data_IF_012199927631
#
_entry.id   IF_012199927631
#
_cell.length_a   1.000
_cell.length_b   1.000
_cell.length_c   1.000
_cell.angle_alpha   90.00
_cell.angle_beta   90.00
_cell.angle_gamma   90.00
#
_symmetry.space_group_name_H-M   'P 1'
#
loop_
_entity.id
_entity.type
_entity.pdbx_description
1 polymer ?
#
# COMPACT_ATOMS: atom_id res chain seq x y z
N UNK A 1 -31.54 -43.04 26.84
CA UNK A 1 -30.64 -42.19 26.66
C UNK A 1 -30.54 -40.62 26.57
N UNK A 2 -31.89 -39.97 26.22
CA UNK A 2 -32.15 -38.49 26.56
C UNK A 2 -31.78 -38.27 27.12
N UNK A 3 -31.96 -38.11 28.53
CA UNK A 3 -32.02 -37.89 29.44
C UNK A 3 -30.78 -36.75 30.01
N UNK A 4 -29.45 -37.78 29.79
CA UNK A 4 -27.88 -37.24 30.15
C UNK A 4 -27.77 -36.55 29.13
N UNK A 5 -27.85 -35.94 27.93
CA UNK A 5 -27.99 -35.15 27.07
C UNK A 5 -28.20 -33.60 27.16
N UNK A 6 -29.07 -33.63 28.05
CA UNK A 6 -30.15 -32.21 28.27
C UNK A 6 -29.38 -32.06 29.55
N UNK A 7 -29.00 -32.43 30.67
CA UNK A 7 -28.25 -32.75 31.91
C UNK A 7 -27.13 -31.61 30.94
N UNK A 8 -26.67 -31.98 30.33
CA UNK A 8 -24.56 -31.67 29.94
C UNK A 8 -24.71 -30.51 28.97
N UNK A 9 -25.85 -30.15 28.40
CA UNK A 9 -26.12 -29.02 27.47
C UNK A 9 -26.92 -27.57 28.59
N UNK A 10 -27.35 -28.12 29.81
CA UNK A 10 -28.04 -27.24 30.45
C UNK A 10 -26.63 -26.29 31.38
N UNK A 11 -25.92 -27.45 32.07
CA UNK A 11 -24.38 -27.27 32.67
C UNK A 11 -23.50 -26.02 31.42
N UNK A 12 -23.39 -26.50 30.38
CA UNK A 12 -22.13 -26.00 29.75
C UNK A 12 -22.98 -24.73 29.35
N UNK A 13 -24.47 -24.60 29.15
CA UNK A 13 -24.72 -22.88 28.86
C UNK A 13 -24.87 -22.13 30.40
N UNK A 14 -25.05 -22.99 31.38
CA UNK A 14 -24.94 -22.04 32.69
C UNK A 14 -23.63 -21.48 33.22
N UNK A 15 -22.18 -22.52 32.65
CA UNK A 15 -20.97 -22.00 33.03
C UNK A 15 -20.78 -20.78 31.92
N UNK A 16 -21.27 -20.53 30.43
CA UNK A 16 -20.98 -19.78 29.60
C UNK A 16 -21.54 -18.90 30.03
N UNK A 17 -22.91 -18.47 30.59
CA UNK A 17 -23.11 -17.30 31.43
C UNK A 17 -22.68 -16.63 32.69
N UNK A 18 -22.11 -17.59 33.46
CA UNK A 18 -20.95 -17.00 34.68
C UNK A 18 -19.78 -16.83 34.01
N UNK A 19 -19.12 -16.76 32.88
CA UNK A 19 -17.96 -16.65 32.18
C UNK A 19 -18.43 -14.57 31.82
N UNK A 20 -19.46 -14.99 30.88
CA UNK A 20 -19.88 -13.61 30.56
C UNK A 20 -20.14 -12.55 31.82
N UNK A 21 -20.76 -12.39 32.79
CA UNK A 21 -20.82 -11.53 34.02
C UNK A 21 -19.85 -11.34 34.28
N UNK A 22 -18.12 -12.19 34.21
CA UNK A 22 -17.08 -12.19 35.31
C UNK A 22 -16.61 -11.01 34.28
N UNK A 23 -16.90 -11.55 32.70
CA UNK A 23 -16.10 -10.28 31.83
C UNK A 23 -16.66 -8.78 31.48
N UNK A 24 -17.96 -8.84 31.84
CA UNK A 24 -18.70 -7.45 31.76
C UNK A 24 -18.02 -6.73 33.04
N UNK A 25 -18.12 -7.40 34.16
CA UNK A 25 -17.76 -6.90 35.86
C UNK A 25 -16.38 -6.46 35.96
N UNK A 26 -15.45 -7.57 34.85
CA UNK A 26 -14.08 -6.89 34.97
C UNK A 26 -13.78 -5.65 33.59
N UNK A 27 -14.90 -5.49 32.81
CA UNK A 27 -14.59 -4.71 31.76
C UNK A 27 -15.32 -3.21 32.52
N UNK A 28 -16.15 -2.97 32.98
CA UNK A 28 -16.40 -2.12 34.06
C UNK A 28 -15.48 -1.55 35.28
N UNK A 29 -14.62 -2.59 35.48
CA UNK A 29 -14.21 -1.90 36.33
C UNK A 29 -12.73 -1.25 36.35
N UNK A 30 -12.37 -1.98 34.59
CA UNK A 30 -11.18 -1.21 34.18
C UNK A 30 -11.47 0.41 33.66
N UNK A 31 -12.66 0.18 32.85
CA UNK A 31 -13.47 1.59 32.45
C UNK A 31 -13.41 2.49 34.04
N UNK A 32 -13.91 2.11 34.98
CA UNK A 32 -13.84 2.97 36.05
C UNK A 32 -12.33 3.78 36.68
N UNK A 33 -11.35 2.72 36.52
CA UNK A 33 -9.89 3.01 36.75
C UNK A 33 -8.99 4.08 36.10
N UNK A 34 -9.72 3.65 34.17
CA UNK A 34 -9.61 4.87 33.16
C UNK A 34 -9.90 6.01 33.39
N UNK A 35 -11.10 6.27 34.37
CA UNK A 35 -11.59 7.62 34.61
C UNK A 35 -11.20 8.24 35.40
N UNK A 36 -10.54 7.85 36.58
CA UNK A 36 -10.09 8.38 37.54
C UNK A 36 -9.00 8.57 37.45
N UNK A 37 -7.80 7.85 36.31
CA UNK A 37 -6.15 8.43 36.30
C UNK A 37 -6.60 9.46 34.95
N UNK A 38 -8.02 9.57 33.90
CA UNK A 38 -7.77 10.65 33.02
C UNK A 38 -8.12 12.26 34.36
N UNK A 39 -8.75 12.10 35.62
CA UNK A 39 -9.45 13.13 36.44
C UNK A 39 -7.79 13.38 37.31
N UNK A 40 -7.25 13.10 37.54
CA UNK A 40 -6.26 12.88 38.25
C UNK A 40 -5.05 13.80 37.06
N UNK A 41 -4.24 13.63 36.46
CA UNK A 41 -3.78 14.51 35.07
C UNK A 41 -4.45 15.83 34.75
N UNK A 42 -5.84 15.97 34.86
CA UNK A 42 -6.22 17.30 34.42
C UNK A 42 -5.63 18.27 35.42
N UNK A 43 -5.95 17.72 36.92
CA UNK A 43 -5.93 18.56 38.02
C UNK A 43 -4.51 18.76 38.14
N UNK A 44 -3.50 18.37 38.20
CA UNK A 44 -2.14 18.59 37.87
C UNK A 44 -1.79 19.23 36.86
N UNK A 45 -1.84 19.21 35.63
CA UNK A 45 -1.95 20.31 34.42
C UNK A 45 -2.04 21.83 34.85
N UNK A 46 -3.36 21.88 35.68
CA UNK A 46 -3.61 23.50 36.28
C UNK A 46 -2.67 23.91 37.14
N UNK A 47 -1.67 23.55 37.60
CA UNK A 47 -0.77 23.77 38.62
C UNK A 47 0.57 24.61 38.29
N UNK A 48 0.96 24.20 37.30
CA UNK A 48 2.01 24.39 36.47
C UNK A 48 1.98 25.76 35.69
N UNK A 49 0.85 26.04 35.38
CA UNK A 49 1.06 27.50 34.37
C UNK A 49 0.79 28.99 35.36
N UNK A 50 0.52 29.22 36.58
CA UNK A 50 1.12 30.33 36.96
C UNK A 50 2.63 30.45 38.08
N UNK A 51 3.10 30.40 37.39
CA UNK A 51 4.50 30.90 37.43
C UNK A 51 5.44 31.13 36.28
N UNK A 52 5.23 32.58 35.52
CA UNK A 52 6.43 32.75 34.79
C UNK A 52 5.91 34.17 34.26
N UNK A 53 5.59 35.25 35.01
CA UNK A 53 6.01 36.47 34.87
C UNK A 53 6.57 37.17 35.82
N UNK A 54 7.59 38.18 35.57
CA UNK A 54 8.16 38.98 35.81
C UNK A 54 9.74 39.15 35.78
N UNK A 55 10.65 39.99 35.03
CA UNK A 55 11.27 40.59 34.77
C UNK A 55 11.92 40.82 33.11
N UNK A 56 12.33 41.67 32.46
CA UNK A 56 12.99 43.03 33.07
C UNK A 56 13.24 43.68 31.63
N UNK A 57 13.18 44.77 31.15
CA UNK A 57 13.42 46.10 29.88
C UNK A 57 14.95 46.34 30.14
N UNK A 58 15.87 46.31 29.46
CA UNK A 58 16.61 47.27 29.41
C UNK A 58 17.05 47.53 27.70
N UNK A 59 17.05 48.36 27.26
CA UNK A 59 16.72 49.39 25.92
C UNK A 59 18.40 49.37 25.95
N UNK A 60 18.52 49.41 24.30
CA UNK A 60 19.85 49.87 24.07
C UNK A 60 19.72 50.65 22.91
N UNK A 61 19.95 51.83 22.43
CA UNK A 61 19.75 52.47 20.96
C UNK A 61 21.00 52.52 20.64
N UNK A 62 20.74 51.67 18.85
CA UNK A 62 21.80 52.37 18.19
C UNK A 62 21.31 52.45 16.86
N UNK A 63 21.80 53.79 16.33
CA UNK A 63 21.38 53.91 14.67
C UNK A 63 22.66 53.58 13.65
N UNK A 64 21.92 52.67 12.80
CA UNK A 64 22.75 53.11 11.72
C UNK A 64 22.01 52.91 10.23
N UNK A 65 22.49 53.78 9.48
CA UNK A 65 21.52 54.10 8.30
C UNK A 65 21.68 52.75 7.03
N UNK A 66 20.47 53.90 6.45
CA UNK A 66 19.79 52.71 5.01
C UNK A 66 21.27 52.71 3.84
N UNK A 67 21.05 51.22 3.85
CA UNK A 67 21.30 51.14 2.45
C UNK A 67 19.87 50.12 1.39
N UNK A 68 19.48 51.11 0.74
CA UNK A 68 18.71 50.25 -0.28
C UNK A 68 18.97 49.03 -0.69
N UNK A 69 18.91 47.66 -0.31
CA UNK A 69 18.83 46.99 -1.35
C UNK A 69 17.21 45.87 -1.41
N UNK A 70 16.87 45.63 -2.99
CA UNK A 70 15.52 45.37 -2.98
C UNK A 70 16.09 43.68 -2.37
N UNK A 71 15.27 43.61 -1.50
CA UNK A 71 15.12 42.28 -0.73
C UNK A 71 13.89 41.66 -1.94
N UNK A 72 15.08 40.92 -3.09
CA UNK A 72 14.88 39.72 -3.32
C UNK A 72 14.30 38.61 -2.32
N UNK A 73 12.77 38.45 -2.00
CA UNK A 73 12.00 37.35 -1.53
C UNK A 73 12.97 36.00 -1.85
N UNK A 74 13.87 35.56 -0.86
CA UNK A 74 13.82 34.00 -1.74
C UNK A 74 12.86 33.18 -0.83
N UNK A 75 11.98 33.06 -2.13
CA UNK A 75 11.25 31.97 -2.15
C UNK A 75 11.82 30.89 -1.90
N UNK A 76 11.74 30.14 -0.52
CA UNK A 76 12.40 28.97 -0.15
C UNK A 76 11.58 27.85 -1.01
N UNK A 77 12.09 27.57 -2.19
CA UNK A 77 11.56 26.65 -2.65
C UNK A 77 11.10 25.19 -1.84
N UNK A 78 10.60 25.32 -1.32
CA UNK A 78 10.19 23.79 -0.59
C UNK A 78 10.74 22.68 -1.59
N UNK A 79 11.63 21.92 -1.10
CA UNK A 79 12.46 20.63 -1.98
C UNK A 79 11.09 19.58 -1.90
N UNK A 80 10.72 19.10 -3.42
CA UNK A 80 9.70 18.27 -3.42
C UNK A 80 10.11 17.07 -2.52
N UNK A 81 8.58 16.06 -2.49
CA UNK A 81 8.82 15.01 -1.90
C UNK A 81 9.37 13.46 -2.83
N UNK A 82 10.47 12.79 -2.55
CA UNK A 82 10.66 11.66 -3.35
C UNK A 82 10.93 10.39 -2.89
N UNK A 83 10.95 9.58 -3.74
CA UNK A 83 11.42 8.36 -3.12
C UNK A 83 12.82 8.06 -2.30
N UNK A 84 12.81 7.91 -0.92
CA UNK A 84 14.16 8.03 0.16
C UNK A 84 14.05 6.48 0.21
N UNK A 85 15.62 6.09 0.31
CA UNK A 85 15.62 4.98 0.59
C UNK A 85 15.70 4.38 2.40
N UNK A 86 16.57 5.91 2.94
CA UNK A 86 16.09 6.11 4.63
C UNK A 86 16.05 7.65 4.22
N UNK A 87 16.37 8.27 5.68
CA UNK A 87 15.74 9.76 5.84
C UNK A 87 17.29 10.50 5.34
N UNK A 88 17.32 11.50 4.30
CA UNK A 88 17.74 12.18 3.41
C UNK A 88 18.65 11.44 2.20
N UNK A 89 18.30 10.72 2.12
CA UNK A 89 19.01 9.15 0.77
C UNK A 89 18.09 9.25 -0.20
N UNK A 90 17.50 10.42 -1.33
CA UNK A 90 16.59 10.26 -2.03
C UNK A 90 17.28 9.34 -3.25
N UNK A 91 16.29 8.74 -3.96
CA UNK A 91 16.45 8.04 -5.00
C UNK A 91 15.19 7.94 -5.60
N UNK A 92 15.90 7.45 -7.87
CA UNK A 92 14.61 7.84 -8.21
C UNK A 92 13.80 7.09 -8.27
N UNK A 93 13.67 5.43 -7.80
CA UNK A 93 12.79 4.78 -7.29
C UNK A 93 13.37 3.67 -6.61
N UNK A 94 12.34 2.99 -5.84
CA UNK A 94 12.71 1.71 -4.84
C UNK A 94 11.76 0.88 -5.34
N UNK A 95 11.97 -0.13 -4.36
CA UNK A 95 10.88 -1.42 -4.75
C UNK A 95 11.68 -1.92 -3.11
N UNK A 96 10.12 -2.65 -3.07
CA UNK A 96 10.46 -3.59 -1.57
C UNK A 96 9.78 -4.54 -1.50
N UNK A 97 9.71 -5.95 -1.00
CA UNK A 97 9.42 -7.20 -1.17
C UNK A 97 9.26 -7.16 0.74
N UNK A 98 8.29 -7.17 1.39
CA UNK A 98 7.98 -7.94 2.47
C UNK A 98 7.34 -8.98 2.72
N UNK A 99 8.02 -10.39 3.54
CA UNK A 99 7.91 -11.54 3.43
C UNK A 99 7.23 -11.77 4.31
N UNK A 100 6.10 -13.16 4.35
CA UNK A 100 5.36 -13.75 4.83
C UNK A 100 5.87 -14.07 6.67
N UNK A 101 4.59 -13.89 7.43
CA UNK A 101 5.01 -14.58 8.94
C UNK A 101 5.49 -15.83 8.92
N UNK A 102 4.98 -16.66 8.40
CA UNK A 102 5.28 -18.36 8.93
C UNK A 102 6.73 -18.55 8.32
N UNK A 103 7.24 -18.01 6.97
CA UNK A 103 8.39 -18.19 6.69
C UNK A 103 9.64 -17.55 7.04
N UNK A 104 9.21 -16.33 7.49
CA UNK A 104 10.27 -15.35 7.80
C UNK A 104 9.42 -14.50 9.00
N UNK A 105 9.60 -15.31 10.32
CA UNK A 105 9.06 -14.52 11.68
C UNK A 105 10.16 -13.28 11.84
N UNK A 106 9.58 -12.50 12.09
CA UNK A 106 10.25 -10.92 12.39
C UNK A 106 10.43 -11.10 13.78
N UNK A 107 10.36 -9.86 14.17
CA UNK A 107 11.11 -9.70 15.17
C UNK A 107 10.69 -10.22 16.62
N UNK A 108 12.09 -10.88 16.94
CA UNK A 108 12.27 -11.48 18.00
C UNK A 108 12.36 -10.78 19.61
N UNK A 109 12.11 -9.93 19.61
CA UNK A 109 12.64 -8.49 20.81
C UNK A 109 11.24 -8.30 21.33
N UNK A 110 10.36 -9.08 22.93
CA UNK A 110 9.74 -7.80 23.23
C UNK A 110 9.69 -6.98 23.82
N UNK A 111 10.81 -5.97 23.26
CA UNK A 111 11.28 -4.99 23.67
C UNK A 111 10.00 -3.69 22.76
N UNK A 112 8.99 -2.77 23.84
CA UNK A 112 8.21 -1.75 23.62
C UNK A 112 8.43 -0.98 22.80
N UNK A 113 8.17 -0.59 21.66
CA UNK A 113 8.62 0.50 20.24
C UNK A 113 7.53 1.26 19.62
N UNK A 114 8.17 2.32 20.25
CA UNK A 114 7.56 3.83 19.52
C UNK A 114 6.61 3.83 18.12
N UNK A 115 5.87 3.79 17.79
CA UNK A 115 5.03 3.66 16.37
C UNK A 115 5.38 4.82 15.80
N UNK A 116 6.18 4.89 14.94
CA UNK A 116 7.07 6.30 14.13
C UNK A 116 5.46 7.07 13.82
N UNK A 117 4.28 6.33 13.25
CA UNK A 117 3.32 6.83 12.45
C UNK A 117 1.81 6.69 13.50
N UNK A 118 2.04 6.60 15.34
CA UNK A 118 1.02 6.12 15.55
C UNK A 118 0.81 4.89 15.60
N UNK A 119 -0.68 4.15 16.39
CA UNK A 119 -1.37 3.05 16.51
C UNK A 119 -1.03 3.07 18.22
N UNK A 120 -1.20 1.33 17.86
CA UNK A 120 -1.04 0.70 19.09
C UNK A 120 -0.25 -0.57 19.13
N UNK A 121 0.81 -0.66 19.55
CA UNK A 121 1.78 -1.24 19.87
C UNK A 121 1.29 -3.16 20.60
N UNK A 122 1.24 -4.09 20.15
CA UNK A 122 0.98 -5.44 20.82
C UNK A 122 1.84 -5.64 20.80
N UNK A 123 1.89 -6.84 22.20
CA UNK A 123 3.35 -8.07 22.33
C UNK A 123 3.18 -8.30 21.17
N UNK A 124 4.17 -8.39 21.15
CA UNK A 124 5.11 -9.20 19.51
C UNK A 124 5.04 -10.98 19.98
N UNK A 125 4.20 -11.21 19.74
CA UNK A 125 4.06 -12.62 19.41
C UNK A 125 4.59 -13.78 18.51
N UNK A 126 5.56 -13.40 17.10
CA UNK A 126 5.92 -14.31 16.54
C UNK A 126 4.69 -14.50 15.15
N UNK A 127 4.32 -13.87 15.18
CA UNK A 127 3.01 -13.75 14.16
C UNK A 127 3.29 -12.81 12.79
N UNK A 128 4.04 -12.20 12.91
CA UNK A 128 4.22 -10.91 12.11
C UNK A 128 5.28 -10.66 11.61
N UNK A 129 5.61 -10.62 9.97
CA UNK A 129 6.58 -10.39 9.54
C UNK A 129 7.56 -9.00 9.13
N UNK A 130 8.88 -9.07 9.81
CA UNK A 130 9.54 -7.47 9.48
C UNK A 130 10.43 -8.07 8.31
N UNK A 131 11.21 -9.07 8.11
CA UNK A 131 12.07 -9.17 7.31
C UNK A 131 11.57 -8.79 5.63
N UNK A 132 12.45 -8.59 5.55
CA UNK A 132 11.98 -7.48 3.31
C UNK A 132 13.42 -7.41 2.99
N UNK A 133 13.31 -7.70 1.79
CA UNK A 133 14.13 -7.59 0.92
C UNK A 133 13.99 -6.00 -0.32
N UNK A 134 15.17 -5.42 -0.53
CA UNK A 134 14.49 -3.69 -1.31
C UNK A 134 15.63 -4.08 -2.45
N UNK A 135 15.42 -3.21 -3.88
CA UNK A 135 15.96 -2.93 -4.61
C UNK A 135 15.78 -1.29 -4.95
N UNK A 136 16.52 -0.06 -5.41
CA UNK A 136 16.60 0.84 -5.94
C UNK A 136 17.36 1.32 -7.24
N UNK A 137 17.02 2.73 -7.65
CA UNK A 137 17.72 3.01 -8.79
C UNK A 137 19.49 3.19 -8.88
N UNK A 138 19.69 3.38 -7.80
CA UNK A 138 21.35 3.08 -7.31
C UNK A 138 21.79 1.56 -6.91
N UNK A 139 21.00 0.53 -6.49
CA UNK A 139 21.57 -0.28 -6.63
C UNK A 139 20.47 -1.41 -7.18
N UNK A 140 20.12 -1.32 -8.54
CA UNK A 140 18.98 -2.59 -8.61
C UNK A 140 18.77 -4.31 -8.23
N UNK A 141 20.22 -4.48 -7.98
CA UNK A 141 20.05 -5.61 -7.26
C UNK A 141 19.29 -6.01 -5.75
N UNK A 142 18.80 -6.88 -5.40
CA UNK A 142 17.77 -7.23 -4.36
C UNK A 142 18.64 -7.72 -3.28
N UNK A 143 18.64 -6.62 -1.93
CA UNK A 143 19.29 -6.61 -0.86
C UNK A 143 17.98 -6.98 0.54
N UNK A 144 19.11 -7.27 1.38
CA UNK A 144 18.13 -7.66 2.48
C UNK A 144 17.82 -5.79 3.70
N UNK A 145 17.00 -6.06 3.91
CA UNK A 145 16.22 -4.62 4.67
C UNK A 145 16.52 -5.25 5.84
N UNK A 146 16.86 -4.18 7.09
CA UNK A 146 17.46 -4.22 8.50
C UNK A 146 15.91 -3.69 9.41
N UNK A 147 15.56 -4.68 10.26
CA UNK A 147 14.32 -4.12 11.14
C UNK A 147 13.35 -4.00 10.35
N UNK A 148 11.97 -3.97 11.71
CA UNK A 148 10.68 -3.68 10.71
C UNK A 148 9.82 -2.60 9.56
N UNK A 149 10.14 -2.99 8.43
CA UNK A 149 9.58 -2.83 7.29
C UNK A 149 8.24 -1.08 7.88
N UNK A 150 8.43 -0.02 7.40
CA UNK A 150 7.58 1.01 8.21
C UNK A 150 8.17 1.53 9.51
N UNK A 151 8.43 0.82 10.13
CA UNK A 151 8.86 1.18 11.53
C UNK A 151 9.87 2.48 11.95
N UNK A 152 10.55 2.37 11.19
CA UNK A 152 11.63 3.28 11.53
C UNK A 152 11.94 4.38 9.84
N UNK A 153 13.00 5.58 10.42
CA UNK A 153 13.33 6.28 9.37
C UNK A 153 14.50 5.91 8.25
N UNK A 154 14.91 4.62 8.62
CA UNK A 154 15.92 3.42 7.73
C UNK A 154 15.60 2.73 7.00
N UNK A 155 14.67 2.57 6.59
CA UNK A 155 13.76 1.97 6.14
C UNK A 155 13.15 2.51 4.54
N UNK A 156 12.90 2.23 3.37
CA UNK A 156 12.31 3.28 2.49
C UNK A 156 10.64 3.40 2.58
N UNK A 157 10.07 2.76 2.77
CA UNK A 157 8.60 3.20 3.15
C UNK A 157 8.35 4.20 4.46
N UNK A 158 9.16 3.91 5.67
CA UNK A 158 8.76 4.82 6.21
C UNK A 158 9.89 6.02 6.52
N UNK A 159 10.75 5.98 5.69
CA UNK A 159 11.63 7.42 5.21
C UNK A 159 11.11 8.23 4.35
N UNK A 160 10.22 7.40 3.44
CA UNK A 160 9.15 8.25 2.32
C UNK A 160 7.92 8.76 2.81
N UNK A 161 7.49 8.15 3.73
CA UNK A 161 6.37 8.03 4.32
C UNK A 161 5.98 9.43 4.66
N UNK A 162 7.06 9.65 5.98
CA UNK A 162 7.19 10.26 7.02
C UNK A 162 7.53 12.13 6.33
N UNK A 163 8.33 11.92 4.68
CA UNK A 163 8.24 13.39 4.73
C UNK A 163 6.96 13.60 4.32
N UNK A 164 5.51 13.16 4.31
CA UNK A 164 4.45 13.57 4.11
C UNK A 164 3.51 13.44 5.59
N UNK A 165 3.57 12.57 6.62
CA UNK A 165 2.70 12.04 7.69
C UNK A 165 3.38 13.56 8.23
N UNK A 166 3.97 13.48 8.77
CA UNK A 166 4.66 14.81 9.96
C UNK A 166 5.17 16.28 9.21
N UNK A 167 5.63 16.18 8.11
CA UNK A 167 5.95 17.58 7.31
C UNK A 167 4.81 18.52 7.02
N UNK A 168 3.38 18.31 6.76
CA UNK A 168 2.29 18.63 6.66
C UNK A 168 2.46 20.16 5.62
N UNK A 169 3.58 19.56 4.72
CA UNK A 169 3.62 21.14 3.63
C UNK A 169 3.40 20.57 2.31
N UNK A 170 3.07 19.17 1.99
CA UNK A 170 3.12 18.90 0.73
C UNK A 170 1.72 18.42 0.65
N UNK A 171 1.04 18.97 -0.44
CA UNK A 171 -0.03 18.33 -1.62
C UNK A 171 0.13 16.35 -1.11
N UNK A 172 -1.40 15.81 -1.10
CA UNK A 172 -1.20 14.19 -1.31
C UNK A 172 -2.44 13.87 -1.89
N UNK A 173 -2.80 12.83 -2.56
CA UNK A 173 -3.73 11.51 -2.87
C UNK A 173 -3.34 10.59 -2.25
N UNK A 174 -4.38 10.11 -1.18
CA UNK A 174 -4.34 8.58 -1.06
C UNK A 174 -5.85 7.89 -1.18
N UNK A 175 -5.03 6.71 -2.15
CA UNK A 175 -6.45 5.69 -2.42
C UNK A 175 -6.21 4.66 -1.89
N UNK A 176 -7.59 3.53 -1.81
CA UNK A 176 -7.80 2.33 -1.00
C UNK A 176 -8.84 1.66 -0.82
N UNK A 177 -8.88 0.60 -1.90
CA UNK A 177 -10.32 0.13 -2.06
C UNK A 177 -10.66 -0.84 -0.54
N UNK A 178 -9.81 -0.80 0.25
CA UNK A 178 -10.14 -1.51 1.51
C UNK A 178 -9.31 -0.45 2.80
N UNK A 179 -10.51 -0.01 2.95
CA UNK A 179 -9.93 1.39 4.09
C UNK A 179 -10.38 0.86 5.36
N UNK A 180 -11.38 -0.42 5.49
CA UNK A 180 -12.16 -1.10 6.38
C UNK A 180 -13.12 -0.01 7.31
N UNK A 181 -13.48 1.13 6.51
CA UNK A 181 -14.19 1.94 7.47
C UNK A 181 -13.58 2.88 8.19
N UNK A 182 -11.96 3.60 8.08
CA UNK A 182 -11.44 4.72 8.61
C UNK A 182 -10.44 4.70 7.34
N UNK A 183 -10.58 5.73 6.45
CA UNK A 183 -11.82 7.18 6.56
C UNK A 183 -13.07 5.96 5.79
N UNK A 184 -14.29 6.50 6.22
CA UNK A 184 -15.25 6.48 5.61
C UNK A 184 -15.61 6.84 4.16
N UNK A 185 -15.80 5.45 3.38
CA UNK A 185 -15.84 6.27 1.53
C UNK A 185 -17.15 5.77 1.24
N UNK A 186 -18.02 7.20 1.04
CA UNK A 186 -18.93 6.81 0.34
C UNK A 186 -19.62 5.61 -0.72
N UNK A 187 -20.31 5.20 -0.10
CA UNK A 187 -20.88 3.85 -1.10
C UNK A 187 -20.02 2.87 -0.79
N UNK A 188 -19.20 2.68 -0.32
CA UNK A 188 -18.04 1.80 0.02
C UNK A 188 -17.76 1.65 1.40
N UNK A 189 -17.74 0.90 2.21
CA UNK A 189 -18.37 0.56 4.09
C UNK A 189 -17.24 0.42 4.61
N UNK A 190 -16.47 -1.03 4.20
CA UNK A 190 -15.30 -1.36 4.28
C UNK A 190 -13.99 -2.33 3.30
N UNK A 191 -14.63 -2.81 2.20
CA UNK A 191 -13.91 -3.18 0.79
C UNK A 191 -14.98 -2.84 -0.03
N UNK A 192 -14.43 -2.13 -1.17
CA UNK A 192 -15.35 -1.94 -2.35
C UNK A 192 -14.74 -2.95 -3.35
N UNK A 193 -16.18 -3.46 -4.18
CA UNK A 193 -15.61 -4.40 -4.97
C UNK A 193 -15.87 -3.34 -6.54
N UNK A 194 -15.93 -4.30 -7.83
CA UNK A 194 -16.02 -4.08 -8.90
C UNK A 194 -17.56 -3.24 -8.97
N UNK A 195 -17.49 -1.49 -9.60
CA UNK A 195 -16.56 -1.62 -10.85
C UNK A 195 -15.52 -0.55 -10.10
N UNK A 196 -14.86 -0.58 -8.87
CA UNK A 196 -14.28 0.54 -8.29
C UNK A 196 -12.71 -0.53 -8.73
N UNK A 197 -11.65 0.01 -8.69
CA UNK A 197 -10.09 -0.33 -8.93
C UNK A 197 -9.79 -1.32 -7.94
N UNK A 198 -8.97 -2.75 -7.90
CA UNK A 198 -8.31 -3.01 -6.85
C UNK A 198 -7.05 -2.05 -6.55
N UNK A 199 -6.81 -1.00 -6.04
CA UNK A 199 -5.53 -0.39 -6.16
C UNK A 199 -5.57 0.45 -4.66
N UNK A 200 -4.08 0.49 -4.61
CA UNK A 200 -3.44 1.53 -3.19
C UNK A 200 -2.61 2.02 -3.48
N UNK A 201 -2.30 2.96 -2.95
CA UNK A 201 -1.42 3.54 -2.99
C UNK A 201 -2.11 5.25 -2.65
N UNK A 202 -0.33 6.16 -2.37
CA UNK A 202 -0.31 7.44 -2.56
C UNK A 202 -0.01 8.36 -3.54
N UNK A 203 0.14 9.64 -3.75
CA UNK A 203 0.68 10.59 -4.72
C UNK A 203 1.24 11.52 -3.30
N UNK A 204 2.31 12.08 -3.72
CA UNK A 204 2.68 13.44 -2.88
C UNK A 204 3.16 14.59 -3.33
N UNK A 205 3.12 15.45 -3.89
CA UNK A 205 4.06 16.75 -4.65
C UNK A 205 4.17 18.41 -3.71
N UNK A 206 5.28 19.20 -4.09
CA UNK A 206 4.96 19.96 -3.95
C UNK A 206 4.23 21.17 -4.84
N UNK A 207 4.18 22.28 -4.46
CA UNK A 207 3.70 23.70 -5.57
C UNK A 207 4.13 23.39 -7.19
N UNK A 208 5.39 23.13 -7.52
CA UNK A 208 5.61 22.64 -8.63
C UNK A 208 4.73 21.29 -9.35
N UNK A 209 4.23 20.51 -8.11
CA UNK A 209 3.75 19.48 -9.19
C UNK A 209 4.87 17.73 -8.76
N UNK A 210 5.97 18.84 -8.67
CA UNK A 210 7.02 17.35 -8.78
C UNK A 210 6.95 16.55 -6.96
N UNK A 211 7.29 15.43 -6.88
CA UNK A 211 6.75 14.72 -6.51
C UNK A 211 7.13 12.87 -6.89
N UNK A 212 6.40 12.68 -5.82
CA UNK A 212 6.22 10.75 -6.12
C UNK A 212 4.63 10.31 -5.82
N UNK A 213 5.01 9.22 -6.68
CA UNK A 213 3.65 7.61 -6.65
C UNK A 213 4.28 6.72 -5.58
N UNK A 214 3.80 6.51 -4.64
CA UNK A 214 4.28 5.05 -4.03
C UNK A 214 2.98 3.83 -3.78
N UNK A 215 2.93 3.05 -4.81
CA UNK A 215 2.07 1.96 -5.37
C UNK A 215 2.10 1.01 -3.83
N UNK A 216 1.44 0.47 -3.27
CA UNK A 216 0.71 -0.66 -2.34
C UNK A 216 0.11 -1.70 -2.36
N UNK A 217 0.37 -2.88 -1.96
CA UNK A 217 -0.48 -4.10 -1.73
C UNK A 217 -1.21 -4.14 -0.68
N UNK A 218 -0.52 -3.25 0.33
CA UNK A 218 -1.54 -3.28 1.57
C UNK A 218 -2.79 -3.18 2.09
N UNK A 219 -3.81 -3.73 2.00
CA UNK A 219 -5.07 -3.34 2.50
C UNK A 219 -5.14 -1.97 3.62
N UNK A 220 -6.02 -1.31 3.94
CA UNK A 220 -5.83 -0.17 4.59
C UNK A 220 -4.57 0.68 5.46
N UNK A 221 -3.48 0.51 4.82
CA UNK A 221 -2.19 1.37 4.45
C UNK A 221 -2.16 1.81 3.10
N UNK A 222 -1.42 3.21 3.14
CA UNK A 222 -1.35 4.43 4.22
C UNK A 222 -3.09 4.65 3.87
N UNK A 223 -3.68 5.08 4.90
CA UNK A 223 -5.04 5.69 5.45
C UNK A 223 -4.99 6.75 5.97
N UNK A 224 -4.04 7.10 5.92
CA UNK A 224 -3.62 8.86 6.43
C UNK A 224 -2.54 9.45 5.78
N UNK A 225 -2.68 11.03 5.52
CA UNK A 225 -1.79 11.29 4.48
C UNK A 225 -0.83 12.29 5.88
N UNK A 226 -1.22 12.84 6.68
CA UNK A 226 -0.89 13.71 7.84
C UNK A 226 -1.33 13.24 9.45
N UNK A 227 -0.33 13.70 9.95
CA UNK A 227 -0.55 13.37 11.34
C UNK A 227 -1.85 14.34 12.30
N UNK A 228 -2.42 15.22 11.36
CA UNK A 228 -3.19 16.07 11.84
C UNK A 228 -4.89 15.67 11.66
N UNK A 229 -4.73 14.77 10.71
CA UNK A 229 -5.95 13.86 10.42
C UNK A 229 -5.37 12.44 10.35
N UNK A 230 -5.34 11.63 11.43
CA UNK A 230 -4.79 10.38 11.33
C UNK A 230 -5.80 9.62 11.20
N UNK A 231 -5.78 8.13 11.00
CA UNK A 231 -6.27 7.14 11.12
C UNK A 231 -6.09 6.84 12.77
N UNK A 232 -8.01 6.54 13.34
CA UNK A 232 -8.47 6.21 14.75
C UNK A 232 -7.41 4.47 15.20
N UNK A 233 -7.67 3.97 13.90
CA UNK A 233 -7.65 2.28 14.43
C UNK A 233 -5.98 1.69 14.48
N UNK A 234 -5.04 2.01 14.03
CA UNK A 234 -3.82 1.45 13.34
C UNK A 234 -2.69 2.53 13.46
N UNK A 235 -2.84 3.98 13.25
CA UNK A 235 -2.17 5.31 13.10
C UNK A 235 -0.81 4.99 11.87
N UNK A 236 -1.34 4.07 10.51
CA UNK A 236 -0.81 3.91 9.78
C UNK A 236 0.69 3.10 9.85
N UNK A 237 0.55 2.38 10.80
CA UNK A 237 2.05 1.68 11.02
C UNK A 237 2.03 -0.14 10.47
N UNK A 238 3.24 0.23 9.86
CA UNK A 238 3.36 -1.46 9.40
C UNK A 238 4.46 -2.13 10.63
N UNK A 239 4.76 -3.74 9.79
CA UNK A 239 6.15 -4.24 10.44
C UNK A 239 6.01 -4.69 11.84
N UNK A 240 6.48 -4.36 12.84
CA UNK A 240 6.21 -5.12 14.10
C UNK A 240 5.42 -4.50 15.04
N UNK A 241 4.08 -4.13 14.19
CA UNK A 241 2.64 -3.77 14.84
C UNK A 241 1.76 -4.78 14.72
N UNK A 242 0.74 -5.18 15.67
CA UNK A 242 -0.36 -6.12 15.24
C UNK A 242 -1.38 -5.06 14.36
N UNK A 243 -0.98 -5.04 12.72
CA UNK A 243 -1.84 -4.43 11.67
C UNK A 243 -2.19 -6.33 11.21
N UNK A 244 -3.30 -5.89 10.63
CA UNK A 244 -4.05 -6.98 9.75
C UNK A 244 -2.60 -7.26 8.82
N UNK A 245 -2.37 -6.37 8.24
CA UNK A 245 -1.49 -6.87 6.79
C UNK A 245 0.14 -7.15 7.22
N UNK A 246 0.50 -7.03 8.41
CA UNK A 246 1.97 -7.43 8.68
C UNK A 246 2.22 -9.13 8.36
N UNK A 247 1.08 -9.89 8.19
CA UNK A 247 0.95 -11.27 8.28
C UNK A 247 1.68 -12.17 7.28
N UNK A 248 1.02 -11.47 5.70
CA UNK A 248 1.05 -12.07 5.14
C UNK A 248 2.61 -11.10 4.05
N UNK A 249 2.72 -11.39 2.59
CA UNK A 249 3.94 -10.99 2.25
C UNK A 249 3.20 -10.11 1.46
N UNK A 250 3.49 -8.63 1.18
CA UNK A 250 3.37 -7.63 0.41
C UNK A 250 4.30 -6.78 -0.36
N UNK A 251 4.10 -5.88 -1.21
CA UNK A 251 4.78 -5.08 -1.94
C UNK A 251 4.44 -3.64 -1.89
N UNK A 252 5.56 -3.03 -2.36
CA UNK A 252 5.88 -1.89 -2.29
C UNK A 252 6.85 -1.05 -3.38
N UNK A 253 6.27 -0.16 -4.26
CA UNK A 253 6.54 0.29 -5.18
C UNK A 253 6.69 1.95 -5.42
N UNK A 254 8.18 2.85 -4.66
CA UNK A 254 7.77 4.47 -4.87
C UNK A 254 8.90 4.73 -6.55
N UNK A 255 8.37 5.44 -7.06
CA UNK A 255 8.54 6.17 -8.18
C UNK A 255 8.82 7.91 -8.37
N UNK A 256 9.45 8.58 -8.69
CA UNK A 256 10.16 9.63 -8.37
C UNK A 256 9.21 10.36 -9.84
N UNK A 257 8.57 11.22 -9.59
CA UNK A 257 7.65 12.25 -10.74
C UNK A 257 8.14 13.25 -10.83
N UNK A 258 7.62 13.67 -12.44
CA UNK A 258 7.62 15.44 -12.61
C UNK A 258 6.76 15.49 -12.66
N UNK A 259 6.13 16.97 -12.84
CA UNK A 259 4.84 17.51 -13.10
C UNK A 259 4.04 16.79 -14.16
N UNK A 260 4.40 16.30 -14.91
CA UNK A 260 4.30 15.59 -16.57
C UNK A 260 4.03 14.38 -15.89
N UNK A 261 4.92 13.69 -15.42
CA UNK A 261 4.45 12.69 -14.82
C UNK A 261 3.27 12.19 -13.82
N UNK A 262 2.95 13.12 -12.98
CA UNK A 262 1.87 13.28 -12.56
C UNK A 262 0.63 13.19 -12.57
N UNK A 263 0.38 14.44 -13.99
CA UNK A 263 -0.45 14.24 -14.40
C UNK A 263 -1.29 12.77 -14.96
N UNK A 264 0.22 12.35 -15.93
CA UNK A 264 0.16 11.03 -16.48
C UNK A 264 -0.81 9.64 -15.43
N UNK A 265 -0.11 9.88 -14.29
CA UNK A 265 -0.53 9.32 -12.80
C UNK A 265 -1.94 8.77 -13.33
N UNK A 266 -2.31 10.63 -12.22
CA UNK A 266 -3.46 10.74 -11.70
C UNK A 266 -4.47 10.48 -13.18
N UNK A 267 -4.27 10.76 -14.19
CA UNK A 267 -5.24 9.85 -15.40
C UNK A 267 -5.48 8.76 -15.53
N UNK A 268 -4.29 7.73 -15.29
CA UNK A 268 -4.35 6.47 -14.94
C UNK A 268 -4.91 6.06 -13.69
N UNK A 269 -4.82 6.75 -12.71
CA UNK A 269 -5.85 6.40 -11.83
C UNK A 269 -6.96 6.66 -11.62
N UNK A 270 -7.55 7.66 -12.68
CA UNK A 270 -9.25 7.64 -12.95
C UNK A 270 -9.38 6.83 -13.91
N UNK A 271 -8.41 6.60 -14.58
CA UNK A 271 -9.27 5.86 -15.30
C UNK A 271 -9.48 3.94 -14.79
N UNK A 272 -8.96 3.91 -13.87
CA UNK A 272 -8.78 2.26 -12.65
C UNK A 272 -9.75 2.57 -12.10
N UNK A 273 -10.66 3.95 -11.66
CA UNK A 273 -11.69 4.02 -10.93
C UNK A 273 -10.88 4.23 -9.18
N UNK A 274 -10.03 4.22 -8.74
CA UNK A 274 -9.54 4.08 -7.48
C UNK A 274 -10.45 4.97 -6.52
N UNK A 275 -10.04 4.53 -5.84
CA UNK A 275 -11.40 4.64 -3.93
C UNK A 275 -10.39 5.37 -3.72
N UNK A 276 -10.95 6.97 -3.33
CA UNK A 276 -10.63 7.78 -2.52
C UNK A 276 -11.83 9.12 -2.03
N UNK A 277 -11.26 9.94 -1.77
CA UNK A 277 -12.67 10.78 -1.22
C UNK A 277 -11.82 12.09 -1.33
N UNK A 278 -12.24 13.58 -2.34
CA UNK A 278 -11.12 14.48 -2.50
C UNK A 278 -11.86 15.75 -1.53
N UNK A 279 -12.77 15.31 -1.18
CA UNK A 279 -13.09 16.25 -0.05
C UNK A 279 -12.81 16.06 1.40
N UNK A 280 -12.22 14.87 1.92
CA UNK A 280 -12.01 14.10 2.65
C UNK A 280 -10.27 14.20 2.84
N UNK A 281 -10.01 15.15 4.33
CA UNK A 281 -8.96 15.97 4.74
C UNK A 281 -8.06 14.66 4.98
N UNK A 282 -8.33 13.63 5.41
CA UNK A 282 -7.84 12.53 5.75
C UNK A 282 -6.70 12.07 5.04
N UNK A 283 -7.26 12.02 3.77
CA UNK A 283 -6.73 11.26 2.64
C UNK A 283 -6.30 12.29 1.31
N UNK A 284 -6.96 13.58 1.57
CA UNK A 284 -6.59 13.97 0.18
C UNK A 284 -6.23 15.22 0.86
N UNK A 285 -4.97 16.33 0.31
CA UNK A 285 -4.94 17.63 0.40
C UNK A 285 -4.28 17.92 -1.00
N UNK A 286 -5.40 18.85 -1.49
CA UNK A 286 -4.90 18.90 -2.63
C UNK A 286 -4.77 20.37 -3.45
N UNK A 287 -3.44 20.58 -3.60
CA UNK A 287 -3.17 21.60 -4.27
C UNK A 287 -1.62 21.55 -5.16
N UNK A 288 -1.04 22.60 -5.65
CA UNK A 288 0.03 22.85 -6.57
C UNK A 288 -0.59 23.29 -7.65
N UNK A 289 -0.15 22.81 -9.20
CA UNK A 289 -0.39 23.48 -10.56
C UNK A 289 -1.85 23.13 -10.62
N UNK A 290 -2.89 24.46 -10.96
CA UNK A 290 -4.27 24.06 -11.40
C UNK A 290 -4.79 22.77 -12.07
N UNK A 291 -3.83 22.50 -12.99
CA UNK A 291 -4.51 21.41 -13.87
C UNK A 291 -4.43 20.20 -13.04
N UNK A 292 -3.41 19.80 -12.20
CA UNK A 292 -3.24 18.85 -11.23
C UNK A 292 -4.26 19.27 -10.35
N UNK A 293 -5.01 19.96 -9.50
CA UNK A 293 -6.25 20.28 -8.66
C UNK A 293 -7.35 19.90 -9.55
N UNK A 294 -7.12 20.17 -10.50
CA UNK A 294 -9.01 19.63 -11.23
C UNK A 294 -8.93 18.34 -11.41
N UNK A 295 -7.64 17.78 -12.03
CA UNK A 295 -7.94 15.86 -11.94
C UNK A 295 -7.63 15.56 -10.78
N UNK A 296 -7.28 15.87 -9.52
CA UNK A 296 -7.04 15.01 -8.03
C UNK A 296 -9.04 15.40 -7.88
N UNK A 297 -9.32 16.66 -7.96
CA UNK A 297 -11.02 16.41 -7.91
C UNK A 297 -11.77 15.55 -8.61
N UNK A 298 -11.35 15.22 -9.75
CA UNK A 298 -12.10 14.00 -10.56
C UNK A 298 -12.07 12.46 -10.12
N UNK A 299 -10.52 12.47 -9.01
CA UNK A 299 -10.75 10.98 -8.58
C UNK A 299 -12.15 10.69 -7.49
N UNK A 300 -11.70 9.53 -7.03
CA UNK A 300 -13.03 8.97 -6.24
C UNK A 300 -14.34 8.80 -7.50
N UNK A 301 -14.35 8.59 -8.49
CA UNK A 301 -15.63 8.54 -9.53
C UNK A 301 -14.72 7.00 -10.60
N UNK A 302 -16.25 6.26 -10.21
CA UNK A 302 -15.98 5.48 -11.46
C UNK A 302 -16.20 5.90 -13.12
N UNK A 303 -14.80 5.44 -13.78
CA UNK A 303 -14.54 5.24 -15.23
C UNK A 303 -15.41 4.55 -16.42
N UNK A 304 -15.85 4.93 -17.06
CA UNK A 304 -16.58 4.57 -18.60
C UNK A 304 -15.87 4.32 -19.32
N UNK A 305 -14.39 4.44 -19.21
CA UNK A 305 -13.69 3.90 -20.62
C UNK A 305 -13.52 2.34 -20.27
N UNK A 306 -13.95 1.72 -21.67
CA UNK A 306 -13.57 0.55 -22.27
C UNK A 306 -11.95 0.34 -22.52
N UNK A 307 -10.85 1.65 -22.81
CA UNK A 307 -9.37 1.33 -23.52
C UNK A 307 -8.59 1.27 -22.08
N UNK A 308 -7.76 0.22 -22.05
CA UNK A 308 -6.35 1.04 -21.15
C UNK A 308 -5.52 1.82 -21.95
N UNK A 309 -4.49 2.15 -20.80
CA UNK A 309 -3.75 3.44 -21.25
C UNK A 309 -2.67 2.74 -20.87
N UNK A 310 -1.65 3.17 -21.35
CA UNK A 310 0.19 2.72 -21.83
C UNK A 310 0.84 4.14 -21.90
N UNK A 311 1.22 4.62 -20.65
CA UNK A 311 2.39 5.74 -20.59
C UNK A 311 3.74 5.41 -20.15
N UNK A 312 4.71 5.84 -20.41
CA UNK A 312 6.12 6.13 -20.35
C UNK A 312 6.17 7.33 -19.60
N UNK A 313 6.92 7.06 -18.71
CA UNK A 313 7.02 8.21 -17.47
C UNK A 313 8.34 8.76 -17.97
N UNK A 314 8.80 9.90 -17.55
CA UNK A 314 10.38 10.28 -17.37
C UNK A 314 11.57 9.44 -17.16
N UNK A 315 11.34 8.76 -15.86
CA UNK A 315 12.11 7.89 -15.24
C UNK A 315 12.52 6.63 -16.28
N UNK A 316 11.44 6.41 -17.76
CA UNK A 316 12.12 5.39 -18.20
C UNK A 316 10.71 4.07 -17.71
N UNK A 317 9.97 4.37 -16.75
CA UNK A 317 9.00 3.30 -16.59
C UNK A 317 7.47 3.20 -17.51
N UNK A 318 7.23 2.25 -17.84
CA UNK A 318 6.02 2.08 -18.31
C UNK A 318 4.72 2.05 -18.03
N UNK A 319 3.47 2.84 -17.80
CA UNK A 319 2.46 3.06 -16.64
C UNK A 319 1.24 2.03 -17.70
N UNK A 320 0.57 1.17 -16.96
CA UNK A 320 -0.79 0.57 -17.82
C UNK A 320 -2.01 0.63 -16.53
N UNK A 321 -3.05 1.46 -17.42
CA UNK A 321 -3.99 1.13 -16.57
C UNK A 321 -5.11 0.76 -17.28
N UNK A 322 -5.15 -0.04 -16.51
CA UNK A 322 -7.31 -1.22 -16.59
C UNK A 322 -7.88 -0.27 -16.21
N UNK A 323 -8.99 -0.33 -17.14
CA UNK A 323 -10.04 0.05 -16.67
C UNK A 323 -11.06 -0.92 -16.23
N UNK A 324 -12.35 -1.05 -15.08
CA UNK A 324 -13.24 -2.21 -14.30
C UNK A 324 -14.03 -2.82 -16.34
N UNK A 325 -14.14 -1.58 -17.04
CA UNK A 325 -15.32 -1.96 -17.99
C UNK A 325 -14.46 -2.98 -19.40
N UNK A 326 -12.81 -2.74 -19.33
CA UNK A 326 -12.36 -3.79 -20.10
C UNK A 326 -12.97 -5.32 -20.34
N UNK A 327 -13.19 -5.34 -19.03
CA UNK A 327 -13.42 -6.83 -18.44
C UNK A 327 -12.56 -8.29 -18.76
N UNK A 328 -11.31 -8.07 -19.38
CA UNK A 328 -9.78 -9.37 -19.71
C UNK A 328 -9.36 -9.54 -18.60
N UNK A 329 -8.62 -10.60 -18.61
CA UNK A 329 -7.96 -11.08 -17.36
C UNK A 329 -6.38 -10.16 -17.29
N UNK A 330 -6.48 -9.87 -16.30
CA UNK A 330 -4.89 -8.54 -16.05
C UNK A 330 -3.65 -8.81 -16.37
N UNK A 331 -3.28 -10.35 -15.98
CA UNK A 331 -1.88 -9.88 -16.22
C UNK A 331 -1.57 -10.47 -17.93
N UNK A 332 -2.78 -10.82 -18.69
CA UNK A 332 -2.15 -11.03 -19.98
C UNK A 332 -3.15 -9.79 -20.96
N UNK A 333 -3.18 -8.99 -20.06
CA UNK A 333 -3.17 -7.90 -20.54
C UNK A 333 -2.29 -6.98 -20.28
N UNK A 334 -1.29 -7.27 -19.24
CA UNK A 334 -0.25 -6.64 -19.33
C UNK A 334 0.88 -7.04 -20.44
N UNK A 335 0.84 -8.66 -20.98
CA UNK A 335 1.34 -9.22 -21.67
C UNK A 335 1.28 -9.11 -22.68
N UNK A 336 -0.10 -8.95 -23.14
CA UNK A 336 -0.20 -8.25 -24.59
C UNK A 336 0.35 -7.23 -24.87
N UNK A 337 0.11 -5.93 -24.05
CA UNK A 337 0.62 -4.37 -24.14
C UNK A 337 2.18 -4.51 -24.14
N UNK A 338 2.90 -5.51 -23.81
CA UNK A 338 4.09 -5.84 -24.07
C UNK A 338 4.25 -6.75 -25.50
N UNK A 339 3.06 -6.40 -26.31
CA UNK A 339 3.65 -7.47 -27.58
C UNK A 339 3.67 -8.89 -27.48
N UNK A 340 2.74 -9.60 -26.04
CA UNK A 340 2.99 -10.91 -26.39
C UNK A 340 3.52 -11.27 -26.02
N UNK A 341 4.74 -10.63 -24.57
CA UNK A 341 5.62 -10.93 -24.14
C UNK A 341 5.07 -12.08 -22.71
N UNK A 342 6.34 -13.29 -23.04
CA UNK A 342 5.62 -13.92 -21.83
C UNK A 342 5.81 -13.95 -20.30
N UNK A 343 5.06 -14.30 -19.63
CA UNK A 343 5.56 -13.23 -18.19
C UNK A 343 4.96 -14.74 -16.81
N UNK A 344 5.79 -14.28 -15.82
CA UNK A 344 6.05 -14.52 -14.85
C UNK A 344 5.36 -14.12 -13.65
N UNK A 345 3.74 -14.53 -13.00
CA UNK A 345 3.80 -13.56 -11.88
C UNK A 345 2.89 -14.13 -10.43
N UNK A 346 3.46 -13.40 -9.60
CA UNK A 346 3.34 -13.62 -7.78
C UNK A 346 2.03 -12.72 -7.59
N UNK A 347 0.68 -13.13 -7.54
CA UNK A 347 -0.14 -12.06 -7.11
C UNK A 347 -1.24 -13.36 -5.68
N UNK A 348 -2.43 -12.46 -5.35
CA UNK A 348 -3.08 -12.82 -4.27
C UNK A 348 -3.72 -13.98 -5.18
N UNK A 349 -2.80 -14.83 -5.43
CA UNK A 349 -3.94 -16.45 -6.05
C UNK A 349 -4.93 -17.18 -5.43
N UNK A 350 -6.02 -16.87 -5.84
CA UNK A 350 -7.05 -17.49 -4.44
C UNK A 350 -8.33 -17.43 -5.24
N UNK A 351 -9.26 -18.23 -5.10
CA UNK A 351 -10.79 -18.73 -6.05
C UNK A 351 -11.26 -17.12 -5.97
N UNK A 352 -12.12 -16.69 -7.28
CA UNK A 352 -11.60 -17.69 -8.50
C UNK A 352 -10.57 -17.87 -9.20
N UNK A 353 -9.67 -18.59 -8.91
CA UNK A 353 -8.32 -18.63 -9.86
C UNK A 353 -8.20 -18.56 -11.20
N UNK A 354 -7.22 -18.00 -11.98
CA UNK A 354 -6.61 -17.82 -13.11
C UNK A 354 -5.57 -18.85 -13.03
N UNK A 355 -5.37 -19.68 -13.49
CA UNK A 355 -4.07 -20.85 -13.51
C UNK A 355 -3.31 -20.45 -14.86
N UNK A 356 -2.18 -21.15 -15.02
CA UNK A 356 -0.81 -21.11 -15.53
C UNK A 356 -1.87 -20.98 -17.26
N UNK A 357 -1.56 -20.70 -18.42
CA UNK A 357 -1.64 -19.97 -19.42
C UNK A 357 -0.57 -20.62 -20.25
N UNK A 358 -0.74 -21.06 -21.17
CA UNK A 358 -0.19 -21.26 -22.69
C UNK A 358 -0.55 -20.67 -23.80
N UNK A 359 0.42 -20.79 -25.02
CA UNK A 359 0.34 -20.65 -26.28
C UNK A 359 -1.28 -20.99 -26.84
N UNK A 360 -1.24 -22.23 -26.20
CA UNK A 360 -2.42 -22.86 -26.62
C UNK A 360 -3.98 -22.83 -26.18
N UNK A 361 -3.84 -21.59 -24.70
CA UNK A 361 -4.82 -21.29 -24.24
C UNK A 361 -5.85 -20.69 -24.51
N UNK A 362 -7.20 -20.94 -24.28
CA UNK A 362 -8.21 -20.34 -25.15
C UNK A 362 -8.56 -19.65 -23.88
N UNK A 363 -8.82 -17.97 -24.41
CA UNK A 363 -8.99 -17.18 -23.82
C UNK A 363 -10.23 -16.13 -24.48
N UNK A 364 -11.40 -16.24 -24.49
CA UNK A 364 -12.51 -15.91 -24.83
C UNK A 364 -13.29 -14.64 -24.43
N UNK A 365 -12.72 -14.20 -22.72
CA UNK A 365 -12.85 -12.92 -22.37
C UNK A 365 -11.73 -12.18 -22.58
N UNK A 366 -12.18 -12.05 -23.99
CA UNK A 366 -10.56 -10.79 -24.37
C UNK A 366 -11.37 -9.76 -25.55
N UNK A 367 -10.47 -9.01 -25.93
CA UNK A 367 -10.50 -8.04 -26.93
C UNK A 367 -9.76 -7.83 -27.70
N UNK A 368 -10.27 -8.64 -29.37
CA UNK A 368 -9.10 -9.06 -30.46
C UNK A 368 -8.03 -7.19 -30.67
N UNK A 369 -8.76 -6.48 -30.18
CA UNK A 369 -8.00 -5.10 -30.73
C UNK A 369 -6.59 -4.70 -30.03
N UNK A 370 -6.79 -5.74 -28.53
CA UNK A 370 -5.53 -6.06 -27.69
C UNK A 370 -4.04 -6.34 -28.15
N UNK A 371 -4.42 -7.11 -29.11
CA UNK A 371 -3.73 -7.60 -29.48
C UNK A 371 -3.55 -9.38 -29.13
N UNK A 372 -2.55 -10.17 -29.25
CA UNK A 372 -2.55 -11.59 -28.39
C UNK A 372 -1.68 -12.00 -26.98
N UNK A 373 -1.85 -12.33 -25.65
CA UNK A 373 -1.29 -12.22 -25.20
C UNK A 373 -0.34 -13.69 -25.35
N UNK A 374 1.06 -13.78 -24.67
CA UNK A 374 1.74 -14.62 -24.38
C UNK A 374 1.01 -15.66 -23.59
N UNK A 375 1.78 -16.52 -23.04
CA UNK A 375 1.65 -17.61 -21.61
C UNK A 375 1.73 -16.70 -20.00
N UNK A 376 0.93 -16.97 -19.30
CA UNK A 376 1.04 -16.01 -18.39
C UNK A 376 1.22 -17.43 -17.25
N UNK A 377 2.66 -17.15 -16.70
CA UNK A 377 2.73 -18.63 -15.44
C UNK A 377 2.68 -17.87 -14.02
N UNK A 378 1.67 -18.63 -12.91
CA UNK A 378 1.75 -18.57 -11.72
C UNK A 378 2.87 -18.94 -11.06
N UNK A 379 3.60 -18.04 -10.23
CA UNK A 379 4.11 -18.78 -9.11
C UNK A 379 3.69 -18.71 -7.75
N UNK A 380 3.78 -20.01 -7.41
CA UNK A 380 3.26 -20.75 -6.19
C UNK A 380 3.85 -20.79 -4.74
N UNK A 381 5.15 -20.74 -5.05
CA UNK A 381 6.36 -20.55 -4.00
C UNK A 381 7.31 -19.59 -4.30
N UNK A 382 7.94 -19.27 -3.71
CA UNK A 382 9.04 -17.88 -4.07
C UNK A 382 10.25 -18.92 -3.53
N UNK A 383 11.27 -18.28 -3.16
CA UNK A 383 13.09 -18.61 -2.39
C UNK A 383 13.45 -17.25 -2.12
N UNK A 384 14.21 -17.14 -0.79
CA UNK A 384 15.22 -15.79 -0.55
C UNK A 384 16.07 -16.81 0.26
N UNK A 385 17.40 -16.93 0.01
CA UNK A 385 18.68 -16.68 0.64
C UNK A 385 18.66 -18.54 1.22
N UNK A 386 17.92 -19.08 0.84
CA UNK A 386 18.28 -21.16 1.14
C UNK A 386 16.78 -21.34 1.30
N UNK A 387 15.45 -20.24 2.12
CA UNK A 387 14.10 -20.34 2.57
C UNK A 387 13.18 -20.56 1.31
N UNK A 388 12.14 -21.34 1.33
CA UNK A 388 10.96 -21.36 0.49
C UNK A 388 9.69 -20.84 1.20
N UNK A 389 9.12 -20.10 0.34
CA UNK A 389 7.78 -19.22 1.09
C UNK A 389 6.65 -19.76 -0.12
N UNK A 390 5.27 -19.40 0.67
CA UNK A 390 4.44 -19.71 -0.42
C UNK A 390 4.24 -18.30 -0.86
N UNK A 391 3.91 -17.97 -2.15
CA UNK A 391 3.20 -17.19 -2.95
C UNK A 391 1.60 -17.54 -3.67
N UNK A 392 0.59 -18.29 -2.63
CA UNK A 392 -0.42 -18.59 -2.77
C UNK A 392 -1.63 -17.47 -1.93
N UNK A 393 -2.71 -16.58 -2.26
CA UNK A 393 -3.11 -16.04 -1.51
C UNK A 393 -4.33 -16.57 -0.46
N UNK A 394 -4.37 -15.99 0.42
CA UNK A 394 -4.85 -16.17 1.53
C UNK A 394 -4.94 -15.63 2.94
N UNK A 395 -5.54 -15.93 3.93
CA UNK A 395 -5.24 -15.40 5.35
C UNK A 395 -4.62 -16.09 6.30
N UNK A 396 -3.94 -17.02 5.66
CA UNK A 396 -3.13 -17.65 6.34
C UNK A 396 -1.99 -16.99 6.70
N UNK A 397 -0.86 -17.35 7.55
CA UNK A 397 -0.01 -16.84 8.18
C UNK A 397 1.56 -16.95 7.03
N UNK A 398 1.35 -18.04 5.86
CA UNK A 398 2.46 -18.34 4.76
C UNK A 398 1.70 -17.39 3.64
N UNK A 399 0.71 -16.66 3.36
CA UNK A 399 -0.19 -16.04 2.43
C UNK A 399 0.92 -15.26 1.57
N UNK A 400 0.40 -14.94 0.53
CA UNK A 400 1.10 -13.57 -0.42
C UNK A 400 -0.49 -13.11 -0.74
N UNK A 401 0.03 -11.58 -0.66
CA UNK A 401 -0.76 -10.55 -0.95
C UNK A 401 0.06 -9.44 -1.92
N UNK A 402 1.47 -9.45 -2.24
CA UNK A 402 2.33 -9.11 -3.46
C UNK A 402 1.36 -9.19 -4.76
N UNK A 403 1.91 -8.06 -5.47
CA UNK A 403 1.46 -8.26 -7.19
C UNK A 403 2.78 -8.17 -8.11
N UNK A 404 3.68 -9.03 -7.83
CA UNK A 404 4.90 -8.89 -8.71
C UNK A 404 5.00 -9.72 -9.69
N UNK A 405 5.98 -8.78 -10.95
CA UNK A 405 5.57 -10.31 -11.99
C UNK A 405 7.48 -9.89 -12.62
N UNK A 406 7.59 -10.46 -14.28
CA UNK A 406 9.40 -10.77 -14.61
C UNK A 406 8.46 -11.07 -16.00
N UNK A 407 9.14 -10.61 -16.92
CA UNK A 407 9.20 -11.41 -18.11
C UNK A 407 9.99 -12.87 -18.20
N UNK A 408 9.61 -13.65 -18.80
CA UNK A 408 10.16 -15.09 -19.13
C UNK A 408 10.98 -15.09 -20.21
N UNK A 409 11.24 -14.12 -20.82
CA UNK A 409 12.71 -13.71 -22.21
C UNK A 409 13.08 -13.12 -21.43
N UNK A 410 14.74 -13.36 -20.86
CA UNK A 410 15.59 -12.66 -20.58
C UNK A 410 16.40 -11.58 -21.61
N UNK A 411 15.98 -11.73 -22.90
CA UNK A 411 16.38 -10.64 -23.73
C UNK A 411 15.28 -9.54 -23.32
N UNK A 412 14.64 -9.37 -22.82
CA UNK A 412 13.36 -8.60 -22.41
C UNK A 412 12.95 -8.41 -21.11
N UNK A 413 14.22 -8.10 -20.53
CA UNK A 413 14.16 -8.15 -18.51
C UNK A 413 13.07 -7.57 -18.26
N UNK A 414 11.74 -7.58 -18.30
CA UNK A 414 11.07 -6.82 -17.41
C UNK A 414 10.44 -6.63 -16.42
N UNK A 415 10.38 -5.91 -15.41
CA UNK A 415 9.89 -6.13 -13.53
C UNK A 415 8.59 -5.35 -14.16
N UNK A 416 7.28 -6.00 -12.99
CA UNK A 416 6.12 -5.70 -13.11
C UNK A 416 5.68 -5.61 -11.72
N UNK A 417 5.35 -4.10 -11.60
CA UNK A 417 4.64 -4.28 -9.71
C UNK A 417 2.97 -3.53 -10.35
N UNK A 418 2.06 -4.39 -9.99
CA UNK A 418 1.10 -4.38 -10.23
C UNK A 418 -0.11 -4.25 -9.00
N UNK A 419 -1.07 -4.18 -9.35
CA UNK A 419 -2.73 -3.75 -8.50
C UNK A 419 -3.28 -5.43 -8.49
N UNK A 420 -3.58 -5.88 -9.31
CA UNK A 420 -4.40 -6.60 -10.17
C UNK A 420 -4.50 -8.04 -9.46
N UNK A 421 -4.84 -8.91 -8.79
CA UNK A 421 -4.09 -10.15 -8.78
C UNK A 421 -5.08 -10.92 -9.98
N UNK A 422 -4.25 -12.01 -10.63
CA UNK A 422 -4.70 -13.33 -11.49
C UNK A 422 -6.25 -14.36 -10.66
N UNK A 423 -7.28 -13.54 -10.86
CA UNK A 423 -8.42 -14.18 -10.43
C UNK A 423 -9.04 -13.42 -11.50
N UNK A 424 -10.42 -14.16 -11.60
CA UNK A 424 -11.43 -14.01 -12.55
C UNK A 424 -11.93 -14.95 -13.55
N UNK A 425 -11.87 -15.07 -14.80
CA UNK A 425 -11.87 -16.09 -16.00
C UNK A 425 -11.29 -15.87 -17.11
N UNK A 426 -10.68 -16.60 -18.10
CA UNK A 426 -10.24 -16.66 -18.94
C UNK A 426 -11.60 -16.83 -20.32
N UNK A 427 -12.21 -17.53 -19.69
CA UNK A 427 -13.14 -18.34 -20.43
C UNK A 427 -14.54 -17.88 -19.78
N UNK A 428 -16.30 -17.92 -20.82
CA UNK A 428 -17.42 -18.00 -20.28
C UNK A 428 -18.11 -16.58 -20.72
N UNK A 429 -19.46 -16.67 -19.88
CA UNK A 429 -20.20 -15.67 -20.34
C UNK A 429 -19.84 -14.10 -19.54
N UNK A 430 -19.65 -14.42 -18.32
CA UNK A 430 -19.39 -13.22 -17.10
C UNK A 430 -18.34 -12.75 -16.99
N UNK A 431 -17.62 -12.38 -18.29
CA UNK A 431 -15.99 -11.96 -18.72
C UNK A 431 -15.41 -10.74 -17.24
N UNK A 432 -16.61 -10.46 -16.73
CA UNK A 432 -16.49 -8.92 -15.67
C UNK A 432 -16.27 -9.73 -13.85
N UNK A 433 -16.08 -11.27 -14.00
CA UNK A 433 -15.86 -12.14 -12.67
C UNK A 433 -14.42 -11.35 -12.38
N UNK A 434 -14.69 -10.85 -10.91
CA UNK A 434 -12.95 -10.48 -9.74
C UNK A 434 -12.48 -9.91 -10.68
N UNK A 435 -11.29 -9.77 -10.70
CA UNK A 435 -10.42 -8.81 -11.26
C UNK A 435 -10.50 -8.52 -12.20
N UNK A 436 -11.18 -9.78 -13.50
CA UNK A 436 -11.49 -8.34 -14.59
C UNK A 436 -12.15 -7.38 -14.78
N UNK A 437 -12.93 -7.50 -14.10
CA UNK A 437 -14.12 -6.26 -13.19
C UNK A 437 -13.60 -5.38 -12.55
N UNK A 438 -12.44 -5.42 -12.37
CA UNK A 438 -12.09 -4.18 -11.75
C UNK A 438 -10.48 -3.45 -12.73
N UNK A 439 -10.74 -2.04 -11.85
CA UNK A 439 -9.43 -1.39 -12.64
C UNK A 439 -8.73 -1.39 -11.57
N UNK A 440 -7.27 -0.79 -12.29
CA UNK A 440 -5.74 -1.16 -11.96
C UNK A 440 -4.70 -0.34 -12.63
N UNK A 441 -3.93 0.00 -12.19
CA UNK A 441 -2.53 0.11 -12.78
C UNK A 441 -1.33 -1.01 -12.55
N UNK A 442 -0.44 -0.85 -13.34
CA UNK A 442 1.07 -1.88 -13.65
C UNK A 442 2.25 -0.68 -14.02
N UNK A 443 3.33 -0.89 -13.24
CA UNK A 443 4.38 0.22 -13.54
C UNK A 443 5.59 -1.17 -13.95
N UNK A 444 6.41 -0.80 -14.94
CA UNK A 444 7.03 -1.64 -15.74
C UNK A 444 8.28 -1.18 -15.89
N UNK A 445 9.44 -1.75 -14.87
CA UNK A 445 10.56 -1.18 -15.40
C UNK A 445 11.48 -2.59 -16.25
N UNK A 446 12.35 -1.60 -17.35
CA UNK A 446 13.33 -2.64 -17.83
C UNK A 446 14.77 -2.40 -17.38
N UNK A 447 15.21 -3.45 -16.40
CA UNK A 447 16.04 -3.41 -15.76
C UNK A 447 16.53 -4.66 -15.53
N UNK A 448 17.49 -5.24 -15.63
CA UNK A 448 18.45 -6.56 -15.84
C UNK A 448 18.72 -6.85 -14.43
N UNK A 449 19.01 -6.28 -13.48
CA UNK A 449 19.32 -6.38 -12.07
C UNK A 449 18.24 -6.56 -10.96
N UNK A 450 17.32 -5.54 -11.78
CA UNK A 450 16.05 -5.79 -10.65
C UNK A 450 15.38 -7.39 -11.11
N UNK A 451 15.27 -7.35 -12.38
CA UNK A 451 14.23 -8.49 -12.80
C UNK A 451 15.35 -9.72 -12.94
N UNK A 452 16.36 -10.09 -12.51
CA UNK A 452 17.14 -11.02 -11.83
C UNK A 452 16.53 -11.51 -10.77
N UNK A 453 16.52 -10.43 -9.55
CA UNK A 453 16.51 -10.79 -8.36
C UNK A 453 15.03 -10.65 -8.02
N UNK A 454 14.13 -10.36 -9.06
CA UNK A 454 12.76 -10.36 -8.96
C UNK A 454 12.29 -12.14 -9.45
N UNK A 455 13.17 -12.39 -10.73
CA UNK A 455 13.35 -13.58 -11.13
C UNK A 455 13.74 -14.72 -10.00
N UNK A 456 14.50 -14.50 -9.00
CA UNK A 456 14.81 -15.08 -8.02
C UNK A 456 13.83 -15.48 -6.98
N UNK A 457 13.44 -14.34 -6.57
CA UNK A 457 12.27 -14.55 -6.23
C UNK A 457 11.09 -15.42 -5.89
N UNK A 458 11.14 -15.11 -7.06
CA UNK A 458 9.50 -15.61 -7.46
C UNK A 458 9.60 -16.76 -7.70
N UNK A 459 11.19 -17.61 -8.36
CA UNK A 459 11.42 -18.51 -8.84
C UNK A 459 11.19 -20.02 -7.94
N UNK A 460 9.80 -20.70 -8.08
CA UNK A 460 9.49 -21.99 -7.52
C UNK A 460 8.82 -22.70 -8.47
N UNK A 461 7.47 -23.32 -7.51
CA UNK A 461 6.71 -24.05 -8.08
C UNK A 461 5.64 -22.85 -8.90
N UNK A 462 5.17 -23.66 -10.54
CA UNK A 462 3.96 -23.01 -10.54
C UNK A 462 2.62 -23.53 -10.67
N UNK A 463 1.43 -22.62 -11.01
CA UNK A 463 0.30 -23.13 -10.70
C UNK A 463 0.46 -24.35 -11.86
N UNK A 464 -0.65 -24.90 -11.66
CA UNK A 464 -1.18 -26.04 -13.12
C UNK A 464 -1.71 -25.00 -14.05
N UNK A 465 -1.84 -25.48 -15.75
CA UNK A 465 -1.71 -25.21 -16.67
C UNK A 465 -3.21 -24.91 -16.54
N UNK A 466 -3.94 -24.17 -17.08
CA UNK A 466 -5.32 -24.25 -17.48
C UNK A 466 -5.88 -25.22 -18.01
N UNK A 467 -6.88 -26.28 -18.07
CA UNK A 467 -7.61 -26.92 -18.71
C UNK A 467 -8.27 -26.38 -19.28
N UNK A 468 -8.60 -26.73 -20.73
CA UNK A 468 -9.20 -26.66 -21.70
C UNK A 468 -10.90 -27.48 -21.13
N UNK A 469 -11.52 -27.01 -20.18
CA UNK A 469 -12.82 -27.62 -19.54
C UNK A 469 -14.10 -26.67 -20.08
#
# INVERSE_FOLDING_TARGET
>A
MCAKQILSCALKWHRSQKIKTKEEEKVKKESHRSHVRTALYATIALIFFSFSGYLGNVGYHDTAAFAGGSAESIVSQSTAPVPLLEKGHPVDWWFVFKFNAASFPGCHDNAPRDCLFGGTEQDYQGHYSEDFVYASSENPSMQRGDGCLGDTLRDPVGATFDQVYNNGSYSYVIWNDQFYGDPVIKGCTKSCSSPWGHSKGMLAWNEDGTGFVMQVSTPSWPASGSKDHPRTSDGNTLGCIDDNDVKVSQHFFALKLTQADLIKVLHALQNASVVTDPANLQIVHNGGPAEVQQLVKNLGKKSESTSYTDEKLSTGVDLISKPSKLQVPPWQLVSAALNGLPIRAATWWATPEIYTTTASSTITCWNEDLGTPGPVQIATTGGWSGSTFSLKGGPQLDSNHAKIGVSTDQSQPYAIFGDLNQQGTLTGQKCSSSQNGRGGTFYIIKNKALYTGLMDLIRGETADVASDK
#
